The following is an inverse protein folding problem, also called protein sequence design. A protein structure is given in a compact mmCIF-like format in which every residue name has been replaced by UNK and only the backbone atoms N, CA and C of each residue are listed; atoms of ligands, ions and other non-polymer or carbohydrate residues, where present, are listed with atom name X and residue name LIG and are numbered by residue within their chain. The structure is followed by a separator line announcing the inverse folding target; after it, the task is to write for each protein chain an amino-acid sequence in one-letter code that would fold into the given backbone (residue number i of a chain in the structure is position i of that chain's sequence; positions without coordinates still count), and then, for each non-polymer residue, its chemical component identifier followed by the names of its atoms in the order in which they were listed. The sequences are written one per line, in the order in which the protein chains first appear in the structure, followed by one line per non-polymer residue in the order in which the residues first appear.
data_IF_192607341141
#
_entry.id   IF_192607341141
#
_cell.length_a   1.000
_cell.length_b   1.000
_cell.length_c   1.000
_cell.angle_alpha   90.00
_cell.angle_beta   90.00
_cell.angle_gamma   90.00
#
_symmetry.space_group_name_H-M   'P 1'
#
loop_
_entity.id
_entity.type
_entity.pdbx_description
1 polymer ?
#
# COMPACT_ATOMS: atom_id res chain seq x y z
N UNK A 1 -3.24 -13.08 -11.60
CA UNK A 1 -3.69 -13.69 -10.61
C UNK A 1 -5.24 -14.07 -10.86
N UNK A 2 -5.72 -15.11 -10.17
CA UNK A 2 -7.33 -16.05 -10.28
C UNK A 2 -7.53 -15.92 -8.78
N UNK A 3 -8.64 -15.64 -8.33
CA UNK A 3 -9.48 -15.89 -7.50
C UNK A 3 -9.34 -17.89 -7.08
N UNK A 4 -8.93 -18.04 -6.19
CA UNK A 4 -8.62 -19.48 -5.72
C UNK A 4 -7.31 -20.06 -5.99
N UNK A 5 -6.45 -19.11 -6.60
CA UNK A 5 -5.34 -19.33 -6.96
C UNK A 5 -3.94 -19.42 -5.78
N UNK A 6 -3.34 -20.75 -5.56
CA UNK A 6 -1.79 -20.18 -4.17
C UNK A 6 -0.68 -19.78 -5.47
N UNK A 7 -0.09 -18.67 -4.96
CA UNK A 7 1.01 -17.69 -5.30
C UNK A 7 1.39 -17.52 -4.70
N UNK A 8 2.75 -17.83 -4.77
CA UNK A 8 4.45 -18.02 -4.41
C UNK A 8 5.52 -17.09 -4.90
N UNK A 9 5.92 -16.10 -4.35
CA UNK A 9 7.21 -15.25 -5.23
C UNK A 9 7.91 -15.12 -4.33
N UNK A 10 9.19 -14.46 -4.34
CA UNK A 10 10.24 -14.51 -4.40
C UNK A 10 10.52 -12.72 -3.53
N UNK A 11 9.11 -12.57 -3.06
CA UNK A 11 9.03 -10.75 -2.40
C UNK A 11 8.25 -11.10 -1.70
N UNK A 12 8.74 -10.33 -0.24
CA UNK A 12 7.52 -10.69 0.90
C UNK A 12 6.12 -9.67 0.73
N UNK A 13 5.75 -8.89 -0.17
CA UNK A 13 4.60 -8.25 -0.86
C UNK A 13 4.46 -8.93 -1.77
N UNK A 14 4.65 -10.47 -2.31
CA UNK A 14 3.38 -10.91 -2.64
C UNK A 14 2.02 -11.66 -2.20
N UNK A 15 2.02 -10.80 -1.15
CA UNK A 15 0.70 -11.29 0.05
C UNK A 15 -0.46 -9.93 -0.92
N UNK A 16 0.45 -8.80 -2.03
CA UNK A 16 -0.28 -8.03 -2.40
C UNK A 16 -1.77 -8.90 -3.42
N UNK A 17 -1.26 -9.92 -3.76
CA UNK A 17 -2.09 -10.64 -4.83
C UNK A 17 -3.56 -11.24 -4.42
N UNK A 18 -3.20 -10.98 -3.25
CA UNK A 18 -4.67 -11.83 -1.89
C UNK A 18 -5.72 -10.34 -2.32
N UNK A 19 -5.08 -9.91 -3.01
CA UNK A 19 -6.44 -8.48 -3.20
C UNK A 19 -7.25 -9.09 -4.04
N UNK A 20 -6.97 -10.33 -5.13
CA UNK A 20 -7.81 -10.62 -6.09
C UNK A 20 -8.13 -12.42 -5.67
N UNK A 21 -8.43 -12.78 -4.66
CA UNK A 21 -8.48 -13.50 -3.54
C UNK A 21 -7.86 -15.09 -3.76
N UNK A 22 -6.91 -14.59 -4.31
CA UNK A 22 -5.67 -15.52 -4.36
C UNK A 22 -4.48 -15.89 -2.98
N UNK A 23 -4.50 -16.94 -2.25
CA UNK A 23 -3.60 -17.34 -1.32
C UNK A 23 -2.41 -16.65 -1.78
N UNK A 24 -1.36 -15.81 -1.49
CA UNK A 24 -0.74 -15.39 -1.87
C UNK A 24 0.50 -14.86 -0.75
N UNK A 25 1.70 -15.47 -1.17
CA UNK A 25 3.15 -15.63 -0.18
C UNK A 25 3.99 -15.48 -0.24
N UNK A 26 5.01 -14.67 0.32
CA UNK A 26 6.62 -14.90 0.32
C UNK A 26 7.42 -15.97 0.70
N UNK A 27 8.12 -16.68 -0.57
CA UNK A 27 8.97 -17.20 0.29
C UNK A 27 10.64 -17.22 -0.48
N UNK A 28 11.63 -18.25 0.53
CA UNK A 28 12.58 -17.89 -0.21
C UNK A 28 13.31 -18.35 -1.37
N UNK A 29 14.44 -18.04 -1.69
CA UNK A 29 15.25 -18.59 -2.87
C UNK A 29 14.95 -20.41 -3.63
N UNK A 30 15.47 -21.09 -1.86
CA UNK A 30 15.46 -22.40 -1.43
C UNK A 30 14.16 -23.07 -1.94
N UNK A 31 13.17 -22.49 -1.40
CA UNK A 31 11.57 -23.03 -1.89
C UNK A 31 11.11 -22.57 -3.26
N UNK A 32 11.71 -21.96 -3.96
CA UNK A 32 11.23 -21.08 -4.95
C UNK A 32 11.78 -22.24 -5.71
N UNK A 33 12.92 -22.68 -6.14
CA UNK A 33 13.72 -23.61 -6.75
C UNK A 33 13.43 -25.07 -6.29
N UNK A 34 12.67 -25.16 -5.73
CA UNK A 34 12.04 -26.50 -5.29
C UNK A 34 10.50 -26.25 -6.19
N UNK A 35 10.03 -25.38 -6.10
CA UNK A 35 8.61 -25.22 -6.68
C UNK A 35 9.13 -25.41 -7.94
N UNK A 36 10.21 -24.63 -8.54
CA UNK A 36 10.21 -24.62 -10.04
C UNK A 36 10.42 -26.18 -10.90
N UNK A 37 11.31 -26.63 -9.73
CA UNK A 37 11.10 -28.23 -9.76
C UNK A 37 10.76 -29.25 -9.91
N UNK A 38 10.00 -29.14 -9.18
CA UNK A 38 8.86 -30.24 -8.74
C UNK A 38 6.95 -29.39 -9.23
N UNK A 39 6.99 -28.63 -9.50
CA UNK A 39 5.72 -27.32 -9.60
C UNK A 39 4.58 -27.68 -8.81
N UNK A 40 5.22 -27.81 -7.01
CA UNK A 40 4.36 -27.80 -6.33
C UNK A 40 5.13 -26.95 -5.14
N UNK A 41 4.46 -26.17 -3.86
CA UNK A 41 5.06 -25.64 -3.04
C UNK A 41 4.58 -27.04 -1.85
N UNK A 42 6.00 -27.29 -0.84
CA UNK A 42 5.99 -28.29 -0.58
C UNK A 42 5.93 -27.68 0.84
N UNK A 43 5.69 -27.93 2.67
CA UNK A 43 5.55 -27.64 3.15
C UNK A 43 4.81 -26.39 4.11
N UNK A 44 3.64 -26.38 3.32
CA UNK A 44 2.67 -25.07 3.54
C UNK A 44 2.03 -25.94 4.62
N UNK A 45 2.19 -24.66 6.16
CA UNK A 45 1.15 -25.32 6.84
C UNK A 45 -0.02 -24.55 6.49
N UNK A 46 -1.52 -24.92 6.73
CA UNK A 46 -2.27 -24.22 6.40
C UNK A 46 -3.07 -23.46 7.90
N UNK A 47 -2.77 -21.93 7.89
CA UNK A 47 -2.63 -20.61 8.65
C UNK A 47 -4.28 -20.36 9.15
N UNK A 48 -4.20 -20.30 10.32
CA UNK A 48 -5.69 -19.82 11.03
C UNK A 48 -5.47 -18.38 10.62
N UNK A 49 -6.61 -17.86 10.41
CA UNK A 49 -7.51 -16.99 10.19
C UNK A 49 -7.67 -15.34 11.22
N UNK A 50 -7.34 -14.16 10.82
CA UNK A 50 -7.75 -13.31 11.79
C UNK A 50 -9.10 -12.65 10.70
N UNK A 51 -10.10 -12.52 10.89
CA UNK A 51 -11.25 -11.40 10.50
C UNK A 51 -11.26 -10.37 10.56
N UNK A 52 -11.14 -9.25 9.93
CA UNK A 52 -11.09 -8.30 9.93
C UNK A 52 -12.26 -7.78 9.14
N UNK A 53 -13.30 -6.97 9.64
CA UNK A 53 -14.59 -6.53 9.83
C UNK A 53 -14.36 -5.16 9.26
N UNK A 54 -14.73 -4.85 7.97
CA UNK A 54 -14.98 -2.82 7.98
C UNK A 54 -15.98 -2.40 7.57
N UNK A 55 -15.92 -1.57 8.25
CA UNK A 55 -17.68 -0.42 7.94
C UNK A 55 -17.84 0.85 7.77
N UNK A 56 -18.40 1.25 7.60
CA UNK A 56 -18.44 2.91 7.49
C UNK A 56 -17.58 3.57 5.95
N UNK A 57 -18.07 4.55 5.77
CA UNK A 57 -17.91 5.23 4.62
C UNK A 57 -16.28 6.02 5.02
N UNK A 58 -15.39 6.20 4.01
CA UNK A 58 -14.05 7.07 4.42
C UNK A 58 -14.20 8.53 4.27
N UNK A 59 -13.78 8.99 5.65
CA UNK A 59 -13.78 10.75 5.55
C UNK A 59 -13.19 11.47 4.35
N UNK A 60 -13.12 12.41 3.71
CA UNK A 60 -12.48 13.14 2.44
C UNK A 60 -10.78 12.79 2.96
N UNK A 61 -10.36 12.49 1.54
CA UNK A 61 -8.88 12.26 2.18
C UNK A 61 -8.13 11.31 2.81
N UNK A 62 -8.83 10.38 3.47
CA UNK A 62 -8.58 9.57 3.65
C UNK A 62 -8.94 8.08 3.10
N UNK A 63 -8.18 6.52 2.91
CA UNK A 63 -8.54 6.05 2.16
C UNK A 63 -7.75 4.70 2.57
N UNK A 64 -7.83 3.40 1.53
CA UNK A 64 -7.24 2.49 1.95
C UNK A 64 -6.04 1.96 2.55
N UNK A 65 -4.76 3.24 2.55
CA UNK A 65 -3.23 3.26 3.13
C UNK A 65 -3.38 3.48 4.57
N UNK A 66 -4.47 4.67 4.98
CA UNK A 66 -5.16 4.85 6.70
C UNK A 66 -5.22 3.90 7.08
N UNK A 67 -6.40 3.28 6.23
CA UNK A 67 -7.10 1.75 7.26
C UNK A 67 -5.58 1.04 7.67
N UNK A 68 -5.00 0.49 6.58
CA UNK A 68 -3.96 -0.47 6.91
C UNK A 68 -2.75 -0.16 8.07
N UNK A 69 -2.72 1.07 7.74
CA UNK A 69 -1.58 1.81 8.74
C UNK A 69 -2.23 1.29 10.06
N UNK A 70 -3.69 2.06 10.34
CA UNK A 70 -4.65 1.84 11.28
C UNK A 70 -4.50 0.66 12.37
N UNK A 71 -4.78 -0.65 11.09
CA UNK A 71 -4.73 -1.96 11.59
C UNK A 71 -3.49 -2.43 12.14
N UNK A 72 -2.11 -2.25 11.20
CA UNK A 72 -1.11 -2.54 11.45
C UNK A 72 -0.48 -1.99 12.92
N UNK A 73 -0.74 -0.58 13.31
CA UNK A 73 -1.03 0.01 14.78
C UNK A 73 -1.45 -0.50 15.58
N UNK A 74 -2.79 -1.27 15.33
CA UNK A 74 -3.79 -2.03 16.32
C UNK A 74 -2.93 -3.35 16.28
N UNK A 75 -2.80 -4.00 15.61
CA UNK A 75 -2.55 -5.41 15.95
C UNK A 75 -0.47 -5.68 16.30
N UNK A 76 -0.03 -4.45 15.82
CA UNK A 76 1.67 -4.83 15.91
C UNK A 76 2.52 -5.10 14.68
N UNK A 77 3.40 -5.25 14.62
CA UNK A 77 4.42 -5.75 13.82
C UNK A 77 4.00 -7.34 14.01
N UNK A 78 4.38 -8.33 15.02
CA UNK A 78 4.19 -9.89 15.05
C UNK A 78 2.32 -9.70 15.21
N UNK A 79 1.47 -9.18 15.66
CA UNK A 79 -0.01 -9.54 15.57
C UNK A 79 -0.64 -10.02 14.85
N UNK A 80 0.03 -10.56 13.51
CA UNK A 80 -0.75 -11.69 12.78
C UNK A 80 0.37 -12.60 12.38
N UNK A 81 1.45 -12.84 12.93
CA UNK A 81 2.48 -14.02 12.62
C UNK A 81 2.14 -15.59 12.85
N UNK A 82 1.93 -16.03 10.97
CA UNK A 82 1.70 -17.12 10.74
C UNK A 82 0.37 -17.30 10.49
N UNK A 83 -0.49 -15.93 10.46
CA UNK A 83 -1.98 -16.16 9.94
C UNK A 83 -1.99 -15.66 8.81
N UNK A 84 -3.37 -15.52 8.47
CA UNK A 84 -4.26 -15.09 7.55
C UNK A 84 -4.62 -13.56 7.72
N UNK A 85 -4.16 -12.78 7.14
CA UNK A 85 -5.54 -11.62 7.39
C UNK A 85 -7.06 -11.52 6.16
N UNK A 86 -7.90 -11.92 6.81
CA UNK A 86 -9.11 -11.65 5.83
C UNK A 86 -10.05 -10.48 5.94
N UNK A 87 -10.08 -9.47 5.15
CA UNK A 87 -10.64 -8.69 4.75
C UNK A 87 -12.33 -8.82 4.65
N UNK A 88 -12.93 -8.25 4.73
CA UNK A 88 -14.43 -8.08 4.35
C UNK A 88 -15.15 -7.06 5.24
N UNK A 89 -16.91 -6.74 4.80
CA UNK A 89 -17.19 -5.53 5.43
C UNK A 89 -17.71 -4.28 4.18
N UNK A 90 -18.38 -4.16 4.19
CA UNK A 90 -19.02 -3.32 3.32
C UNK A 90 -18.13 -2.30 2.63
N UNK A 91 -17.08 -1.97 3.84
CA UNK A 91 -15.96 -0.64 2.87
C UNK A 91 -15.32 -1.58 2.09
N UNK A 92 -14.92 -2.79 2.50
CA UNK A 92 -14.29 -3.91 1.16
C UNK A 92 -14.53 -4.38 0.08
N UNK A 93 -16.09 -4.39 0.48
CA UNK A 93 -16.99 -4.27 -0.92
C UNK A 93 -16.58 -3.22 -1.98
N UNK A 94 -16.89 -1.96 -1.54
CA UNK A 94 -17.20 -1.03 -2.31
C UNK A 94 -15.68 -0.59 -2.20
N UNK A 95 -14.68 -0.75 -1.53
CA UNK A 95 -13.42 -0.48 -1.78
C UNK A 95 -13.14 -0.85 -3.87
N UNK A 96 -11.79 0.01 -4.24
CA UNK A 96 -11.46 -0.59 -5.93
C UNK A 96 -10.26 -1.40 -5.88
N UNK A 97 -9.93 -2.27 -6.60
CA UNK A 97 -8.80 -3.01 -6.38
C UNK A 97 -7.72 -2.43 -6.32
N UNK A 98 -7.22 -1.54 -6.64
CA UNK A 98 -5.99 -0.51 -6.34
C UNK A 98 -6.23 -0.13 -4.62
N UNK A 99 -6.95 0.06 -3.86
CA UNK A 99 -7.33 -0.04 -2.52
C UNK A 99 -6.83 -1.31 -1.97
N UNK A 100 -7.45 -2.39 -2.65
CA UNK A 100 -7.34 -3.96 -2.17
C UNK A 100 -5.97 -4.45 -1.95
N UNK A 101 -5.26 -3.88 -3.18
CA UNK A 101 -3.83 -4.15 -3.39
C UNK A 101 -3.14 -3.28 -2.19
N UNK A 102 -3.77 -2.18 -1.75
CA UNK A 102 -2.75 -1.36 -1.05
C UNK A 102 -3.51 -2.64 0.87
N UNK A 103 -4.10 -2.45 0.88
CA UNK A 103 -4.41 -3.65 1.91
C UNK A 103 -3.70 -4.60 2.47
N UNK A 104 -4.25 -5.31 1.23
CA UNK A 104 -3.44 -6.76 1.37
C UNK A 104 -1.73 -6.94 0.90
N UNK A 105 -0.88 -5.66 0.30
CA UNK A 105 0.37 -5.48 0.41
C UNK A 105 1.05 -5.51 2.15
N UNK A 106 0.79 -4.44 3.03
CA UNK A 106 0.79 -4.56 3.90
C UNK A 106 0.49 -5.65 5.26
N UNK A 107 -0.34 -6.06 4.74
CA UNK A 107 -0.15 -7.34 5.69
C UNK A 107 0.74 -8.30 6.57
N UNK A 108 1.78 -7.76 5.49
CA UNK A 108 3.18 -8.79 6.21
C UNK A 108 3.86 -7.74 7.23
N UNK A 109 3.41 -6.60 7.22
CA UNK A 109 3.90 -5.43 8.09
C UNK A 109 3.34 -6.15 9.58
N UNK A 110 2.43 -6.20 9.97
CA UNK A 110 1.93 -7.28 10.88
C UNK A 110 2.48 -8.82 10.93
N UNK A 111 3.02 -9.16 10.36
CA UNK A 111 3.74 -10.71 10.16
C UNK A 111 2.92 -11.35 9.93
N UNK A 112 1.57 -11.04 9.36
CA UNK A 112 0.66 -11.95 8.40
C UNK A 112 1.90 -12.92 7.21
N UNK A 113 1.44 -13.88 7.23
CA UNK A 113 1.36 -15.52 6.28
C UNK A 113 0.76 -14.84 4.98
N UNK A 114 -0.53 -13.82 4.83
CA UNK A 114 -1.30 -13.18 3.16
C UNK A 114 -1.78 -12.36 3.88
N UNK A 115 -2.32 -11.76 2.99
CA UNK A 115 -3.53 -10.50 3.56
C UNK A 115 -4.50 -11.34 2.22
N UNK A 116 -5.89 -11.02 2.41
CA UNK A 116 -7.09 -12.38 1.18
C UNK A 116 -8.08 -10.79 1.55
N UNK A 117 -8.89 -10.49 -0.04
CA UNK A 117 -10.18 -10.57 -0.15
C UNK A 117 -10.76 -11.35 -0.74
N UNK A 118 -11.90 -12.22 0.04
CA UNK A 118 -12.81 -12.91 -1.27
C UNK A 118 -12.96 -12.13 -2.34
N UNK A 119 -13.07 -13.08 -3.28
CA UNK A 119 -13.31 -12.32 -4.67
C UNK A 119 -14.73 -12.20 -4.92
N UNK A 120 -15.32 -10.81 -5.41
CA UNK A 120 -16.27 -10.51 -5.45
C UNK A 120 -16.83 -9.53 -6.84
N UNK A 121 -17.91 -9.12 -7.22
CA UNK A 121 -18.11 -8.24 -8.27
C UNK A 121 -16.88 -6.94 -8.53
N UNK A 122 -15.98 -6.77 -7.87
CA UNK A 122 -15.00 -5.88 -8.05
C UNK A 122 -14.09 -6.58 -8.57
N UNK A 123 -13.81 -7.86 -8.07
CA UNK A 123 -12.75 -8.94 -9.38
C UNK A 123 -12.95 -9.33 -10.14
N UNK A 124 -14.26 -9.41 -10.02
CA UNK A 124 -14.40 -9.77 -11.57
C UNK A 124 -14.83 -8.85 -12.32
N UNK A 125 -14.66 -7.46 -11.85
CA UNK A 125 -14.70 -6.38 -12.84
C UNK A 125 -13.04 -6.03 -13.35
N UNK A 126 -12.37 -6.17 -12.43
CA UNK A 126 -10.65 -5.63 -12.67
C UNK A 126 -10.53 -7.41 -13.65
N UNK A 127 -11.00 -8.30 -13.06
CA UNK A 127 -10.29 -9.92 -13.87
C UNK A 127 -10.35 -9.10 -15.86
N UNK A 128 -11.99 -8.58 -15.92
CA UNK A 128 -12.50 -8.84 -17.10
C UNK A 128 -12.23 -7.36 -17.64
N UNK A 129 -12.11 -6.27 -17.53
CA UNK A 129 -11.81 -4.84 -18.14
C UNK A 129 -10.51 -4.67 -18.07
N UNK A 130 -10.02 -4.77 -16.78
CA UNK A 130 -8.46 -4.43 -16.72
C UNK A 130 -7.25 -5.34 -16.93
N UNK A 131 -7.45 -6.77 -16.83
CA UNK A 131 -6.75 -7.66 -17.09
C UNK A 131 -6.82 -8.42 -17.97
N UNK A 132 -8.25 -8.01 -18.81
CA UNK A 132 -8.57 -9.00 -20.23
C UNK A 132 -8.82 -10.58 -20.03
N UNK A 133 -9.10 -10.88 -18.78
CA UNK A 133 -9.55 -12.24 -18.75
C UNK A 133 -10.76 -12.34 -19.50
N UNK A 134 -10.58 -13.62 -20.77
CA UNK A 134 -11.80 -13.88 -21.00
C UNK A 134 -12.60 -15.06 -20.34
N UNK A 135 -12.14 -16.58 -20.21
CA UNK A 135 -12.55 -17.47 -19.75
C UNK A 135 -12.72 -17.55 -18.46
N UNK A 136 -14.03 -18.31 -17.71
CA UNK A 136 -14.72 -18.72 -16.74
C UNK A 136 -14.07 -18.30 -15.62
N UNK A 137 -14.44 -17.91 -14.67
CA UNK A 137 -14.05 -17.10 -13.51
C UNK A 137 -14.63 -18.37 -12.95
N UNK A 138 -13.72 -19.17 -11.86
CA UNK A 138 -14.04 -19.63 -10.56
C UNK A 138 -14.28 -18.51 -9.21
N UNK A 139 -14.81 -18.33 -8.30
CA UNK A 139 -15.42 -17.41 -7.25
C UNK A 139 -15.16 -17.89 -5.75
N UNK A 140 -13.82 -18.14 -5.17
CA UNK A 140 -13.70 -18.94 -3.84
C UNK A 140 -13.66 -17.39 -2.82
N UNK A 141 -14.55 -17.90 -1.77
CA UNK A 141 -15.09 -17.25 -1.21
C UNK A 141 -15.09 -17.99 0.54
N UNK A 142 -15.10 -17.74 1.64
CA UNK A 142 -15.85 -18.21 3.02
C UNK A 142 -17.00 -18.31 3.04
N UNK A 143 -16.84 -19.78 3.89
CA UNK A 143 -18.23 -20.44 4.00
C UNK A 143 -19.25 -19.88 5.17
N UNK A 144 -20.87 -19.15 5.11
CA UNK A 144 -21.07 -18.96 6.21
C UNK A 144 -20.47 -19.50 7.53
N UNK A 145 -20.50 -20.86 7.45
CA UNK A 145 -19.89 -21.28 9.40
C UNK A 145 -18.44 -21.16 9.47
N UNK A 146 -17.22 -20.69 8.66
CA UNK A 146 -16.52 -20.40 8.85
C UNK A 146 -15.66 -19.68 9.82
N UNK A 147 -14.58 -20.76 10.85
CA UNK A 147 -14.39 -20.43 12.09
C UNK A 147 -13.14 -19.18 11.85
N UNK A 148 -12.99 -18.19 12.37
CA UNK A 148 -11.83 -17.51 12.57
C UNK A 148 -11.53 -17.72 13.90
N UNK A 149 -9.92 -17.64 14.09
CA UNK A 149 -9.20 -17.33 15.47
C UNK A 149 -9.44 -16.61 16.20
N UNK A 150 -9.98 -15.41 15.56
CA UNK A 150 -10.14 -13.71 16.30
C UNK A 150 -10.42 -13.02 15.13
N UNK A 151 -11.58 -12.22 15.51
CA UNK A 151 -12.64 -10.99 14.60
C UNK A 151 -11.56 -9.93 14.95
N UNK A 152 -11.57 -8.84 14.46
CA UNK A 152 -11.66 -7.44 14.06
C UNK A 152 -12.29 -6.21 13.93
N UNK A 153 -13.15 -5.08 14.37
CA UNK A 153 -14.03 -4.48 14.20
C UNK A 153 -13.40 -3.44 13.75
N UNK A 154 -13.52 -2.72 11.98
CA UNK A 154 -12.98 -1.23 12.21
C UNK A 154 -14.34 -0.27 11.41
N UNK A 155 -14.28 0.70 12.32
CA UNK A 155 -15.23 1.63 11.67
C UNK A 155 -14.63 2.77 10.54
N UNK A 156 -14.50 3.10 9.75
CA UNK A 156 -13.63 3.63 9.16
C UNK A 156 -13.98 5.50 9.01
N UNK A 157 -15.64 5.27 9.40
CA UNK A 157 -16.52 6.73 9.58
C UNK A 157 -15.45 7.98 10.14
N UNK A 158 -14.98 7.70 11.08
CA UNK A 158 -14.12 8.60 12.57
C UNK A 158 -12.40 8.32 12.21
N UNK A 159 -12.22 7.49 10.92
CA UNK A 159 -10.72 7.36 11.36
C UNK A 159 -9.72 8.93 10.10
N UNK A 160 -8.74 9.56 10.77
CA UNK A 160 -8.31 10.28 10.49
C UNK A 160 -6.91 9.91 9.62
N UNK A 161 -6.42 10.60 8.63
CA UNK A 161 -5.51 9.76 8.11
C UNK A 161 -4.18 9.85 9.01
N UNK A 162 -3.24 8.14 8.68
CA UNK A 162 -2.61 7.63 9.57
C UNK A 162 -1.15 7.98 9.15
N UNK A 163 -0.50 8.03 10.15
CA UNK A 163 1.54 8.42 9.57
C UNK A 163 2.13 7.17 10.21
N UNK A 164 2.52 5.73 9.70
CA UNK A 164 3.49 5.73 10.17
C UNK A 164 4.99 5.76 10.59
N UNK A 165 5.00 6.37 12.14
CA UNK A 165 6.22 7.14 12.37
C UNK A 165 7.46 6.27 12.09
N UNK A 166 8.58 6.43 12.16
CA UNK A 166 9.92 5.80 12.33
C UNK A 166 10.04 5.19 13.80
N UNK A 167 10.96 4.16 14.10
CA UNK A 167 11.71 3.22 12.99
C UNK A 167 10.65 2.14 12.88
N UNK A 168 9.62 1.97 13.05
CA UNK A 168 8.65 0.62 12.67
C UNK A 168 7.61 0.94 12.02
N UNK A 169 6.88 0.27 11.25
CA UNK A 169 5.81 0.27 10.39
C UNK A 169 4.39 0.19 11.62
N UNK A 170 4.29 -0.27 13.02
CA UNK A 170 3.32 -0.10 13.77
C UNK A 170 3.23 0.67 14.80
N UNK A 171 4.61 2.05 14.62
CA UNK A 171 4.31 2.95 15.15
C UNK A 171 3.68 4.17 14.88
N UNK A 172 2.31 3.54 14.51
CA UNK A 172 1.06 4.21 13.78
C UNK A 172 0.61 5.44 14.79
N UNK A 173 0.79 6.85 14.22
CA UNK A 173 -0.22 7.52 14.98
C UNK A 173 -1.29 8.76 14.06
N UNK A 174 -2.56 9.33 14.55
CA UNK A 174 -3.23 10.32 13.81
C UNK A 174 -2.39 11.06 13.45
N UNK A 175 -2.57 11.91 12.45
CA UNK A 175 -1.96 13.20 11.56
C UNK A 175 -1.64 14.33 12.42
N UNK A 176 -2.64 14.48 13.06
CA UNK A 176 -2.23 15.94 14.22
C UNK A 176 -1.32 15.54 15.41
N UNK A 177 -0.88 14.31 15.38
CA UNK A 177 0.47 14.56 16.51
C UNK A 177 1.31 14.53 15.95
N UNK A 178 1.90 14.86 14.82
CA UNK A 178 3.41 14.49 13.54
C UNK A 178 3.05 16.12 12.76
N UNK A 179 1.70 16.49 12.93
CA UNK A 179 1.77 17.73 11.79
C UNK A 179 2.67 19.19 12.11
N UNK A 180 3.46 19.31 11.06
CA UNK A 180 4.41 20.33 11.25
C UNK A 180 5.87 19.49 10.87
N UNK A 181 6.02 18.44 11.35
CA UNK A 181 7.46 17.76 10.76
C UNK A 181 7.97 18.00 9.81
N UNK A 182 9.00 18.57 9.72
CA UNK A 182 9.72 18.93 8.45
C UNK A 182 10.13 17.50 7.27
N UNK A 183 9.74 17.59 6.28
CA UNK A 183 10.31 16.84 5.18
C UNK A 183 10.77 17.51 4.27
N UNK A 184 12.04 16.46 3.77
CA UNK A 184 12.85 16.90 2.59
C UNK A 184 12.35 16.78 1.74
N UNK A 185 12.21 15.38 1.57
CA UNK A 185 11.79 14.55 0.91
C UNK A 185 10.10 13.71 0.56
N UNK A 186 9.58 13.85 -0.50
CA UNK A 186 8.26 13.36 -0.75
C UNK A 186 8.77 12.26 -1.53
N UNK A 187 8.23 10.59 -1.27
CA UNK A 187 8.21 9.71 -2.27
C UNK A 187 6.70 9.19 -2.41
N UNK A 188 5.87 9.66 -3.74
CA UNK A 188 4.67 8.59 -4.07
C UNK A 188 4.66 7.80 -5.48
N UNK A 189 4.60 6.46 -4.58
CA UNK A 189 5.00 5.44 -5.69
C UNK A 189 5.45 4.15 -5.19
N UNK A 190 5.10 3.20 -5.15
CA UNK A 190 5.47 1.60 -4.77
C UNK A 190 4.74 0.95 -5.68
N UNK A 191 5.28 -0.40 -5.16
CA UNK A 191 3.60 -1.37 -4.93
C UNK A 191 2.88 -0.87 -4.10
N UNK A 192 2.58 -0.02 -3.31
CA UNK A 192 1.54 0.02 -2.21
C UNK A 192 1.17 0.72 -2.48
N UNK A 193 1.36 2.17 -3.58
CA UNK A 193 0.55 3.34 -4.20
C UNK A 193 1.10 3.98 -4.88
N UNK A 194 1.19 3.46 -6.50
CA UNK A 194 1.58 3.89 -7.80
C UNK A 194 0.75 3.73 -8.35
N UNK A 195 -0.50 3.55 -8.13
CA UNK A 195 -1.35 2.79 -9.15
C UNK A 195 -1.90 4.53 -9.90
N UNK A 196 -2.89 4.63 -10.80
CA UNK A 196 -3.41 5.54 -10.98
C UNK A 196 -4.42 6.44 -10.58
N UNK A 197 -5.17 5.76 -9.78
CA UNK A 197 -5.83 6.80 -9.17
C UNK A 197 -4.99 7.31 -8.02
N UNK A 198 -4.17 6.46 -7.28
CA UNK A 198 -3.06 7.31 -5.92
C UNK A 198 -2.29 8.30 -6.88
N UNK A 199 -1.94 8.39 -8.44
CA UNK A 199 -1.24 9.56 -8.98
C UNK A 199 -1.83 10.30 -9.61
N UNK A 200 -3.66 10.03 -9.56
CA UNK A 200 -4.28 11.16 -9.75
C UNK A 200 -4.50 11.96 -8.63
N UNK A 201 -5.13 10.95 -7.59
CA UNK A 201 -4.75 12.37 -6.04
C UNK A 201 -3.68 13.43 -5.79
N UNK A 202 -2.31 13.05 -6.29
CA UNK A 202 -1.40 13.66 -5.91
C UNK A 202 -1.31 14.83 -6.53
N UNK A 203 -1.85 14.84 -8.23
CA UNK A 203 -1.89 15.54 -9.42
C UNK A 203 -3.47 16.52 -9.17
N UNK A 204 -4.08 15.84 -8.33
CA UNK A 204 -5.21 17.08 -8.09
C UNK A 204 -5.23 18.29 -7.08
N UNK A 205 -4.06 17.51 -5.99
CA UNK A 205 -3.61 18.01 -4.74
C UNK A 205 -2.99 19.33 -4.75
N UNK A 206 -2.02 18.77 -6.18
CA UNK A 206 -0.97 20.04 -6.70
C UNK A 206 -1.16 20.92 -7.74
N UNK A 207 -2.55 20.59 -8.34
CA UNK A 207 -2.55 21.82 -9.38
C UNK A 207 -2.70 22.72 -9.49
N UNK A 208 -1.80 23.65 -9.99
CA UNK A 208 -1.69 25.12 -10.08
C UNK A 208 -0.48 25.45 -8.72
N UNK A 209 -0.30 24.91 -7.90
CA UNK A 209 0.97 24.54 -6.86
C UNK A 209 2.10 24.18 -7.15
N UNK A 210 3.09 24.22 -6.09
CA UNK A 210 4.60 24.31 -6.17
C UNK A 210 4.92 23.20 -5.15
N UNK A 211 5.84 22.05 -5.30
CA UNK A 211 6.47 21.58 -3.91
C UNK A 211 7.20 22.86 -3.42
N UNK A 212 7.14 22.59 -2.09
CA UNK A 212 8.72 23.16 -1.50
C UNK A 212 9.67 23.67 -1.82
N UNK A 213 10.31 24.69 -1.40
CA UNK A 213 11.88 25.32 -2.13
C UNK A 213 12.89 24.46 -1.43
N UNK A 214 12.66 23.38 -0.72
CA UNK A 214 13.35 22.82 0.54
C UNK A 214 13.50 21.29 0.33
N UNK A 215 12.44 20.68 -0.49
CA UNK A 215 11.39 19.80 -0.41
C UNK A 215 11.71 19.05 -2.20
N UNK A 216 11.95 17.75 -1.96
CA UNK A 216 12.23 17.07 -3.30
C UNK A 216 10.85 16.19 -3.16
N UNK A 217 10.35 15.90 -4.33
CA UNK A 217 9.24 14.83 -5.16
C UNK A 217 9.58 14.08 -6.03
N UNK A 218 9.27 13.05 -5.64
CA UNK A 218 9.41 11.79 -6.36
C UNK A 218 8.43 10.59 -6.69
N UNK A 219 8.14 11.17 -8.07
CA UNK A 219 7.04 9.70 -8.32
C UNK A 219 6.89 8.97 -8.95
N UNK A 220 6.81 8.05 -8.27
CA UNK A 220 7.19 6.64 -9.48
C UNK A 220 5.35 5.82 -9.47
N UNK A 221 5.32 5.88 -10.83
CA UNK A 221 4.40 4.81 -11.27
C UNK A 221 4.25 3.65 -11.18
N UNK A 222 3.35 2.52 -11.05
CA UNK A 222 3.68 1.06 -10.38
C UNK A 222 4.13 0.27 -11.67
N UNK A 223 3.94 1.09 -12.37
CA UNK A 223 4.22 0.14 -13.76
C UNK A 223 4.24 0.72 -15.14
N UNK A 224 4.79 0.38 -16.37
CA UNK A 224 4.95 1.11 -17.35
C UNK A 224 3.72 1.16 -18.06
N UNK A 225 2.33 0.46 -17.68
CA UNK A 225 1.34 0.61 -18.42
C UNK A 225 0.49 2.00 -17.37
N UNK A 226 0.40 1.99 -16.10
CA UNK A 226 0.17 2.84 -15.30
C UNK A 226 0.75 4.51 -15.75
N UNK A 227 2.20 4.34 -16.11
CA UNK A 227 2.84 5.64 -16.29
C UNK A 227 2.35 5.98 -17.67
N UNK A 228 1.96 4.86 -18.73
CA UNK A 228 1.41 5.51 -20.10
C UNK A 228 -0.21 6.04 -19.57
N UNK A 229 -0.47 5.89 -19.04
CA UNK A 229 -2.08 6.35 -18.82
C UNK A 229 -2.05 7.78 -17.73
N UNK A 230 -1.33 7.71 -16.67
CA UNK A 230 -0.98 8.83 -16.39
C UNK A 230 -0.48 10.17 -17.15
N UNK A 231 0.10 9.61 -18.28
CA UNK A 231 0.71 10.37 -19.09
C UNK A 231 -0.47 11.28 -19.87
N UNK A 232 -1.06 10.50 -20.60
CA UNK A 232 -2.36 10.22 -21.38
C UNK A 232 -3.51 11.13 -20.79
N UNK A 233 -3.44 11.05 -19.11
CA UNK A 233 -4.31 11.59 -18.72
C UNK A 233 -3.83 13.29 -18.04
N UNK A 234 -2.65 13.66 -18.65
CA UNK A 234 -2.34 15.12 -17.99
C UNK A 234 -1.91 15.00 -16.68
N UNK A 235 -1.66 13.73 -16.37
CA UNK A 235 -1.11 13.94 -14.26
C UNK A 235 0.19 13.95 -14.21
N UNK A 236 0.89 13.52 -15.13
CA UNK A 236 2.53 13.45 -15.76
C UNK A 236 3.10 15.30 -15.36
N UNK A 237 1.87 15.56 -16.51
CA UNK A 237 2.80 17.21 -16.95
C UNK A 237 1.91 18.03 -15.66
N UNK A 238 1.06 17.46 -14.93
CA UNK A 238 0.67 18.39 -13.61
C UNK A 238 1.73 18.79 -12.37
N UNK A 239 2.01 17.26 -12.22
CA UNK A 239 3.12 16.72 -11.24
C UNK A 239 4.53 17.52 -11.65
N UNK A 240 4.71 17.57 -12.65
CA UNK A 240 5.94 18.14 -13.44
C UNK A 240 6.26 19.38 -13.44
N UNK A 241 4.93 20.12 -13.55
CA UNK A 241 4.56 21.40 -13.08
C UNK A 241 4.93 22.44 -11.52
N UNK A 242 4.16 21.08 -10.85
CA UNK A 242 4.71 21.61 -9.55
C UNK A 242 5.59 21.52 -9.16
N UNK A 243 6.57 20.75 -9.90
CA UNK A 243 8.26 20.54 -9.59
C UNK A 243 8.60 19.58 -9.23
N UNK A 244 7.89 18.08 -9.03
CA UNK A 244 7.65 17.12 -9.07
C UNK A 244 8.59 16.28 -10.07
N UNK A 245 9.66 15.27 -9.39
CA UNK A 245 10.51 14.72 -10.64
C UNK A 245 9.72 12.79 -10.60
N UNK A 246 9.21 12.95 -12.13
CA UNK A 246 8.52 11.79 -12.21
C UNK A 246 9.34 10.86 -12.90
N UNK A 247 10.01 9.45 -12.02
CA UNK A 247 10.55 8.39 -12.34
C UNK A 247 10.03 7.39 -13.19
N UNK A 248 10.95 6.47 -13.77
CA UNK A 248 11.00 5.19 -14.22
C UNK A 248 9.83 4.45 -13.60
N UNK A 249 9.09 3.44 -13.78
CA UNK A 249 8.63 2.90 -12.74
C UNK A 249 9.36 1.98 -12.67
N UNK A 250 9.12 1.67 -11.15
CA UNK A 250 9.39 0.50 -10.43
C UNK A 250 9.42 1.36 -8.85
N UNK A 251 10.60 0.26 -7.95
CA UNK A 251 10.07 0.90 -6.37
C UNK A 251 11.33 1.11 -5.87
N UNK A 252 12.09 2.21 -6.28
CA UNK A 252 12.66 3.01 -5.65
C UNK A 252 12.11 4.36 -5.33
N UNK A 253 12.28 4.64 -4.07
CA UNK A 253 13.24 4.39 -2.93
C UNK A 253 13.47 3.35 -1.99
N UNK A 254 12.65 2.91 -2.18
CA UNK A 254 12.00 1.49 -0.93
C UNK A 254 13.24 0.66 -0.45
N UNK A 255 14.02 0.10 -1.10
CA UNK A 255 14.97 -0.51 -0.65
C UNK A 255 16.50 0.10 -0.52
N UNK A 256 16.22 1.51 -0.94
CA UNK A 256 17.70 2.40 -0.84
C UNK A 256 18.95 1.74 -1.87
N UNK A 257 18.58 1.47 -2.46
CA UNK A 257 19.57 0.48 -3.86
C UNK A 257 19.76 0.99 -5.19
N UNK A 258 18.47 2.26 -4.67
CA UNK A 258 18.41 3.39 -6.28
C UNK A 258 17.45 4.15 -6.25
N UNK A 259 18.46 5.60 -6.63
CA UNK A 259 16.96 6.72 -6.60
C UNK A 259 16.91 7.74 -5.15
N UNK A 260 16.44 8.83 -5.04
CA UNK A 260 16.01 9.32 -3.88
C UNK A 260 16.93 9.21 -2.78
N UNK A 261 18.35 8.84 -2.89
CA UNK A 261 19.04 9.18 -1.57
C UNK A 261 19.17 9.71 -0.28
N UNK A 262 19.07 9.76 0.81
CA UNK A 262 18.63 10.86 1.94
C UNK A 262 20.01 11.18 2.25
N UNK A 263 20.22 12.78 2.32
CA UNK A 263 21.47 13.07 3.50
C UNK A 263 20.86 12.79 4.91
N UNK A 264 22.14 12.90 5.71
CA UNK A 264 22.41 12.72 7.34
C UNK A 264 21.04 13.65 7.77
N UNK A 265 20.51 12.94 8.16
CA UNK A 265 19.43 13.73 8.92
C UNK A 265 18.11 14.81 8.64
N UNK A 266 18.45 14.01 6.83
CA UNK A 266 16.85 14.43 6.23
C UNK A 266 15.89 13.19 6.37
N UNK A 267 14.56 13.74 6.22
CA UNK A 267 13.50 13.36 6.73
C UNK A 267 12.45 12.57 5.31
N UNK A 268 12.20 11.87 5.21
CA UNK A 268 11.16 11.37 4.07
C UNK A 268 10.09 11.27 4.77
N UNK A 269 8.70 11.03 3.86
CA UNK A 269 7.75 10.87 3.87
C UNK A 269 7.33 10.26 2.52
N UNK A 270 6.72 8.93 2.76
CA UNK A 270 6.58 8.12 1.48
C UNK A 270 5.50 6.76 1.36
N UNK A 271 5.14 7.03 0.57
CA UNK A 271 3.91 6.05 0.44
C UNK A 271 4.55 5.02 0.30
N UNK A 272 5.41 4.53 0.52
CA UNK A 272 5.73 2.70 0.57
C UNK A 272 5.22 2.16 1.30
N UNK A 273 5.91 0.76 2.12
CA UNK A 273 5.33 0.00 3.29
C UNK A 273 6.14 -0.37 4.31
N UNK A 274 7.93 0.71 4.34
CA UNK A 274 8.35 0.31 5.63
C UNK A 274 9.30 1.21 5.41
N UNK A 275 9.75 1.51 6.63
CA UNK A 275 10.10 3.00 7.35
C UNK A 275 11.35 2.71 8.25
N UNK A 276 11.93 1.16 8.50
CA UNK A 276 13.18 0.82 9.41
C UNK A 276 14.57 1.89 9.17
N UNK A 277 15.27 1.69 10.38
CA UNK A 277 16.21 2.48 9.96
C UNK A 277 17.07 1.76 8.95
N UNK A 278 17.76 2.94 7.85
CA UNK A 278 18.42 2.61 6.65
C UNK A 278 17.87 2.54 5.37
N UNK A 279 16.56 2.65 5.40
CA UNK A 279 15.22 1.59 4.67
C UNK A 279 15.21 1.80 3.06
N UNK A 280 16.40 3.63 3.26
CA UNK A 280 16.25 4.41 1.91
C UNK A 280 17.79 4.44 1.90
N UNK A 281 18.39 3.82 2.27
CA UNK A 281 19.76 4.39 2.15
C UNK A 281 20.62 4.05 3.96
N UNK A 282 20.94 5.62 3.87
CA UNK A 282 21.16 6.26 5.30
C UNK A 282 20.67 5.61 5.96
N UNK A 283 21.09 5.24 7.15
CA UNK A 283 20.81 4.95 8.57
C UNK A 283 20.81 6.22 9.46
N UNK A 284 21.12 7.37 9.37
CA UNK A 284 20.85 8.54 10.37
C UNK A 284 19.44 9.45 9.59
N UNK A 285 18.80 8.78 8.81
CA UNK A 285 17.23 9.06 8.18
C UNK A 285 16.41 8.34 8.71
N UNK A 286 15.06 9.48 8.65
CA UNK A 286 13.90 9.17 9.13
C UNK A 286 13.00 8.88 8.25
N UNK A 287 11.91 7.80 8.19
CA UNK A 287 11.00 7.34 7.38
C UNK A 287 9.57 7.76 7.64
N UNK A 288 8.89 8.38 7.31
CA UNK A 288 7.18 8.03 7.82
C UNK A 288 6.61 7.70 6.49
N UNK A 289 5.55 6.98 6.87
CA UNK A 289 4.56 6.83 5.88
C UNK A 289 2.98 6.84 5.77
N UNK A 290 2.75 7.23 4.63
CA UNK A 290 1.69 7.90 4.73
C UNK A 290 1.10 7.23 3.56
N UNK A 291 -0.57 8.27 3.12
CA UNK A 291 -0.78 8.17 1.87
C UNK A 291 -0.61 9.15 1.06
N UNK A 292 -0.52 9.40 -0.24
CA UNK A 292 -1.12 9.64 -1.29
C UNK A 292 -1.09 11.21 -1.46
N UNK A 293 -2.34 11.12 -0.56
CA UNK A 293 -3.37 12.85 -0.41
C UNK A 293 -2.23 13.54 1.03
N UNK A 294 -1.96 12.80 1.76
CA UNK A 294 -0.92 13.53 2.98
C UNK A 294 0.24 13.48 2.43
N UNK A 295 0.83 12.86 1.38
CA UNK A 295 2.13 12.89 0.75
C UNK A 295 1.93 14.34 0.30
N UNK A 296 1.44 14.70 -0.95
CA UNK A 296 0.89 15.38 -1.74
C UNK A 296 0.70 16.46 -1.36
N UNK A 297 -0.01 16.86 0.06
CA UNK A 297 -0.60 18.03 0.51
C UNK A 297 1.00 18.65 1.39
N UNK A 298 1.61 17.50 1.76
CA UNK A 298 2.69 17.72 2.61
C UNK A 298 3.58 18.59 1.78
N UNK A 299 3.92 17.39 0.25
CA UNK A 299 4.85 18.46 -0.55
C UNK A 299 4.88 20.01 -0.88
N UNK A 300 3.81 20.52 -0.83
CA UNK A 300 3.31 21.87 -0.64
C UNK A 300 3.84 22.63 -0.12
N UNK A 301 3.63 22.09 1.16
CA UNK A 301 3.83 23.05 2.46
C UNK A 301 5.57 22.49 2.90
N UNK A 302 6.26 21.58 2.55
CA UNK A 302 7.14 20.83 3.13
C UNK A 302 7.30 20.66 4.59
N UNK A 303 6.46 20.20 5.03
CA UNK A 303 5.81 19.76 6.56
C UNK A 303 5.03 18.76 6.42
N UNK A 304 5.00 17.40 7.36
CA UNK A 304 3.70 16.40 7.65
C UNK A 304 2.46 17.38 7.42
N UNK A 305 1.70 17.39 6.83
CA UNK A 305 -0.03 18.11 6.59
C UNK A 305 -1.07 17.38 6.44
N UNK A 306 -2.19 17.81 7.08
CA UNK A 306 -3.37 16.99 7.15
C UNK A 306 -3.75 17.51 5.98
N UNK A 307 -4.43 16.74 4.80
CA UNK A 307 -5.03 16.81 3.52
C UNK A 307 -6.13 17.70 3.87
N UNK A 308 -6.79 17.40 4.89
CA UNK A 308 -8.33 18.30 4.91
C UNK A 308 -8.54 19.27 5.23
N UNK A 309 -7.27 20.23 6.11
CA UNK A 309 -7.04 21.36 5.77
C UNK A 309 -7.37 22.48 5.21
N UNK A 310 -6.90 21.93 3.52
CA UNK A 310 -6.05 22.83 2.60
C UNK A 310 -4.64 22.77 2.50
N UNK A 311 -4.19 22.56 1.57
CA UNK A 311 -2.48 22.97 1.49
C UNK A 311 -2.22 24.35 0.62
#
# INVERSE_FOLDING_TARGET
MRPGAVVVGTDSHTTSHGALGAFAFGIGATEMASVWTLGVALNIEVPPTIRVEVTGEFPPEVGAKDLILHLVGLLGAEGANFRVIEFGGETIRKMPTSGRLTICNMTVEAGATSGIVPADEETVRYLREVAGVEDELELVGPDPDAVYERTVHVDVSRLAPQIACPHTVDNVKPIDEVAGTKVHQIVIGSCTNGRLDDIAAAARILEGKKVARETRMLVFPASGRIYQEALAAGYVATLMKAGAVVMNSGCGPCLGIHQGALGDHEVALSTTNRNFKGRMGNPKTEVYLCSPEVAAASAITGVITDPRQGA
#
